data_IF_007896379694
#
_entry.id   IF_007896379694
#
_cell.length_a   1.000
_cell.length_b   1.000
_cell.length_c   1.000
_cell.angle_alpha   90.00
_cell.angle_beta   90.00
_cell.angle_gamma   90.00
#
_symmetry.space_group_name_H-M   'P 1'
#
loop_
_entity.id
_entity.type
_entity.pdbx_description
1 polymer ?
#
# COMPACT_ATOMS: atom_id res chain seq x y z
N UNK A 1 -33.84 -23.03 -12.54
CA UNK A 1 -32.64 -23.27 -12.14
C UNK A 1 -32.62 -22.24 -11.02
N UNK A 2 -32.70 -22.26 -9.96
CA UNK A 2 -33.38 -21.46 -8.48
C UNK A 2 -31.49 -20.90 -8.17
N UNK A 3 -31.54 -19.57 -8.44
CA UNK A 3 -30.26 -19.09 -8.21
C UNK A 3 -30.32 -18.85 -6.07
N UNK A 4 -28.99 -19.63 -5.78
CA UNK A 4 -28.92 -20.13 -4.13
C UNK A 4 -28.23 -18.67 -3.89
N UNK A 5 -28.46 -17.61 -3.62
CA UNK A 5 -27.87 -16.83 -2.41
C UNK A 5 -27.53 -17.18 -1.40
N UNK A 6 -27.12 -17.45 -0.25
CA UNK A 6 -27.04 -18.00 0.28
C UNK A 6 -26.38 -16.34 1.63
N UNK A 7 -27.35 -16.08 2.27
CA UNK A 7 -27.33 -15.18 2.82
C UNK A 7 -26.75 -15.52 3.97
N UNK A 8 -25.40 -15.03 4.27
CA UNK A 8 -24.61 -15.28 5.22
C UNK A 8 -24.67 -14.60 6.40
N UNK A 9 -25.84 -15.33 7.14
CA UNK A 9 -25.74 -14.89 8.40
C UNK A 9 -24.78 -14.84 9.53
N UNK A 10 -24.66 -13.51 10.16
CA UNK A 10 -23.56 -12.95 10.77
C UNK A 10 -23.92 -14.37 12.20
N UNK A 11 -23.01 -14.94 12.20
CA UNK A 11 -22.67 -15.84 13.23
C UNK A 11 -22.22 -15.36 14.77
N UNK A 12 -23.55 -15.11 15.98
CA UNK A 12 -24.22 -14.84 16.89
C UNK A 12 -22.79 -15.39 18.13
N UNK A 13 -21.68 -15.22 18.71
CA UNK A 13 -20.84 -14.97 19.54
C UNK A 13 -21.58 -14.16 20.70
N UNK A 14 -22.29 -15.19 21.98
CA UNK A 14 -22.12 -14.42 23.31
C UNK A 14 -20.68 -13.83 23.43
N UNK A 15 -21.33 -12.49 24.26
CA UNK A 15 -20.11 -11.82 24.83
C UNK A 15 -19.66 -12.24 25.84
N UNK A 16 -20.04 -13.55 26.68
CA UNK A 16 -19.42 -14.34 27.72
C UNK A 16 -18.43 -14.88 27.04
N UNK A 17 -18.32 -15.87 25.74
CA UNK A 17 -17.60 -16.30 24.85
C UNK A 17 -16.63 -15.35 24.03
N UNK A 18 -16.91 -14.56 24.05
CA UNK A 18 -15.45 -13.74 23.02
C UNK A 18 -14.79 -13.11 24.93
N UNK A 19 -15.79 -12.72 25.43
CA UNK A 19 -14.50 -12.57 26.64
C UNK A 19 -13.72 -13.45 27.69
N UNK A 20 -14.33 -14.68 27.09
CA UNK A 20 -13.78 -15.77 27.75
C UNK A 20 -12.38 -16.66 26.65
N UNK A 21 -12.46 -15.82 25.28
CA UNK A 21 -12.03 -16.10 24.08
C UNK A 21 -10.37 -15.50 24.40
N UNK A 22 -10.88 -13.94 24.58
CA UNK A 22 -9.62 -13.04 24.71
C UNK A 22 -9.23 -13.13 25.87
N UNK A 23 -9.54 -13.37 26.82
CA UNK A 23 -8.93 -13.89 28.47
C UNK A 23 -8.05 -14.62 28.33
N UNK A 24 -8.62 -15.99 27.65
CA UNK A 24 -7.97 -17.09 26.94
C UNK A 24 -6.25 -17.18 26.58
N UNK A 25 -6.02 -16.00 25.82
CA UNK A 25 -5.22 -15.94 25.10
C UNK A 25 -4.00 -14.09 25.59
N UNK A 26 -4.73 -13.62 26.71
CA UNK A 26 -4.23 -12.30 26.84
C UNK A 26 -3.11 -12.48 27.57
N UNK A 27 -2.55 -13.38 28.40
CA UNK A 27 -1.33 -13.68 28.50
C UNK A 27 0.11 -13.63 27.24
N UNK A 28 -0.74 -14.82 26.45
CA UNK A 28 0.31 -14.83 25.47
C UNK A 28 0.25 -13.80 23.96
N UNK A 29 -0.78 -13.00 23.87
CA UNK A 29 -0.82 -11.28 23.15
C UNK A 29 0.09 -10.63 23.75
N UNK A 30 0.21 -10.46 25.20
CA UNK A 30 1.27 -9.73 26.17
C UNK A 30 2.56 -10.27 25.79
N UNK A 31 2.72 -11.67 25.85
CA UNK A 31 4.45 -12.17 25.58
C UNK A 31 4.33 -11.62 24.11
N UNK A 32 3.80 -11.92 23.00
CA UNK A 32 3.76 -11.42 21.83
C UNK A 32 4.20 -9.81 21.46
N UNK A 33 3.97 -9.22 22.01
CA UNK A 33 3.60 -7.74 21.95
C UNK A 33 5.12 -7.52 22.59
N UNK A 34 5.69 -8.21 23.40
CA UNK A 34 7.01 -7.24 24.89
C UNK A 34 7.91 -7.93 23.78
N UNK A 35 7.97 -9.45 22.95
CA UNK A 35 9.14 -9.78 22.15
C UNK A 35 8.93 -9.78 20.83
N UNK A 36 9.87 -8.99 20.20
CA UNK A 36 9.84 -8.74 18.98
C UNK A 36 9.96 -9.90 17.93
N UNK A 37 10.91 -10.65 18.23
CA UNK A 37 11.61 -12.29 17.75
C UNK A 37 9.85 -13.35 17.98
N UNK A 38 9.47 -13.11 19.25
CA UNK A 38 8.49 -14.03 19.14
C UNK A 38 7.25 -13.44 18.05
N UNK A 39 7.11 -12.21 18.12
CA UNK A 39 6.37 -11.37 17.25
C UNK A 39 6.31 -11.88 15.66
N UNK A 40 7.83 -11.56 15.60
CA UNK A 40 8.00 -12.26 13.78
C UNK A 40 7.90 -13.63 13.62
N UNK A 41 8.23 -14.44 14.34
CA UNK A 41 7.88 -15.64 13.74
C UNK A 41 6.39 -16.11 13.72
N UNK A 42 5.47 -15.42 15.00
CA UNK A 42 4.02 -15.57 14.70
C UNK A 42 3.37 -14.70 13.55
N UNK A 43 3.92 -13.84 13.27
CA UNK A 43 3.32 -12.50 12.09
C UNK A 43 3.78 -13.31 10.75
N UNK A 44 4.72 -14.14 10.83
CA UNK A 44 5.15 -15.46 9.61
C UNK A 44 3.95 -16.39 9.52
N UNK A 45 3.66 -17.04 10.37
CA UNK A 45 2.63 -17.69 10.53
C UNK A 45 1.10 -17.66 10.37
N UNK A 46 0.76 -15.94 10.18
CA UNK A 46 -0.29 -15.32 9.67
C UNK A 46 -0.59 -15.16 8.55
N UNK A 47 0.72 -14.39 8.05
CA UNK A 47 0.89 -14.01 6.40
C UNK A 47 0.76 -15.08 5.65
N UNK A 48 1.22 -16.51 6.00
CA UNK A 48 1.19 -17.59 5.51
C UNK A 48 -0.62 -17.94 5.09
N UNK A 49 -1.18 -17.99 6.30
CA UNK A 49 -2.34 -18.23 6.68
C UNK A 49 -3.47 -17.01 5.36
N UNK A 50 -3.22 -16.01 5.73
CA UNK A 50 -3.33 -14.87 5.24
C UNK A 50 -3.55 -15.21 3.61
N UNK A 51 -2.29 -15.10 3.05
CA UNK A 51 -1.70 -15.54 1.41
C UNK A 51 -2.72 -16.86 1.40
N UNK A 52 -3.29 -18.01 1.81
CA UNK A 52 -3.96 -19.28 1.54
C UNK A 52 -5.14 -18.54 1.44
N UNK A 53 -5.51 -17.73 2.27
CA UNK A 53 -7.32 -16.98 2.65
C UNK A 53 -7.76 -16.24 1.04
N UNK A 54 -6.69 -15.27 0.82
CA UNK A 54 -6.57 -14.27 -0.62
C UNK A 54 -7.45 -14.85 -1.48
N UNK A 55 -7.63 -16.27 -1.90
CA UNK A 55 -7.56 -17.05 -2.50
C UNK A 55 -8.89 -17.25 -3.20
N UNK A 56 -10.14 -16.77 -1.62
CA UNK A 56 -11.34 -17.09 -1.52
C UNK A 56 -12.13 -16.09 -1.93
N UNK A 57 -12.70 -15.76 -2.78
CA UNK A 57 -13.37 -14.47 -3.07
C UNK A 57 -14.48 -14.16 -2.26
N UNK A 58 -14.83 -14.48 -1.33
CA UNK A 58 -16.35 -13.93 -0.62
C UNK A 58 -15.69 -13.44 0.92
N UNK A 59 -14.28 -13.44 1.38
CA UNK A 59 -13.78 -12.86 2.15
C UNK A 59 -12.89 -12.07 2.25
N UNK A 60 -12.80 -10.75 1.09
CA UNK A 60 -11.81 -9.76 0.86
C UNK A 60 -12.01 -8.70 2.31
N UNK A 61 -13.53 -8.23 2.09
CA UNK A 61 -13.14 -7.55 2.98
C UNK A 61 -12.73 -7.68 4.58
N UNK A 62 -12.87 -8.74 4.86
CA UNK A 62 -12.00 -9.56 6.60
C UNK A 62 -10.40 -9.33 6.40
N UNK A 63 -10.18 -10.09 5.04
CA UNK A 63 -8.72 -10.23 5.40
C UNK A 63 -8.25 -8.35 5.06
N UNK A 64 -9.09 -7.78 4.30
CA UNK A 64 -7.83 -6.78 4.35
C UNK A 64 -8.56 -6.00 6.07
N UNK A 65 -9.43 -6.11 7.04
CA UNK A 65 -8.92 -5.83 8.33
C UNK A 65 -8.03 -6.51 8.89
N UNK A 66 -7.71 -8.04 8.88
CA UNK A 66 -7.03 -9.08 9.20
C UNK A 66 -5.18 -8.29 9.27
N UNK A 67 -5.49 -8.13 7.75
CA UNK A 67 -3.96 -7.67 7.66
C UNK A 67 -3.62 -6.19 8.18
N UNK A 68 -4.94 -5.09 8.06
CA UNK A 68 -4.80 -4.21 8.98
C UNK A 68 -4.22 -4.15 10.53
N UNK A 69 -5.07 -5.74 11.03
CA UNK A 69 -4.12 -5.65 12.71
C UNK A 69 -3.34 -6.23 12.54
N UNK A 70 -2.38 -7.20 11.53
CA UNK A 70 -1.33 -6.96 11.63
C UNK A 70 -0.25 -6.15 11.70
N UNK A 71 -0.06 -5.44 10.66
CA UNK A 71 0.46 -4.00 10.51
C UNK A 71 0.14 -3.19 11.70
N UNK A 72 -1.07 -2.72 12.14
CA UNK A 72 -0.98 -2.01 13.39
C UNK A 72 -0.35 -3.26 14.50
N UNK A 73 -0.54 -4.14 15.12
CA UNK A 73 0.33 -4.86 15.82
C UNK A 73 1.95 -4.81 15.28
N UNK A 74 2.34 -4.69 14.65
CA UNK A 74 3.81 -5.12 13.82
C UNK A 74 4.14 -3.37 14.24
N UNK A 75 3.47 -2.44 13.73
CA UNK A 75 3.67 -0.77 13.99
C UNK A 75 3.86 -0.15 14.95
N UNK A 76 3.27 -1.34 16.18
CA UNK A 76 3.17 -1.09 17.68
C UNK A 76 4.33 -1.85 18.44
N UNK A 77 4.71 -2.64 18.21
CA UNK A 77 5.50 -3.70 18.58
C UNK A 77 7.09 -2.84 18.28
N UNK A 78 7.14 -2.65 16.94
CA UNK A 78 8.48 -1.42 16.41
C UNK A 78 8.11 -0.20 16.93
N UNK A 79 7.25 0.47 18.23
CA UNK A 79 7.20 1.74 18.52
C UNK A 79 7.16 2.72 17.72
N UNK A 80 6.70 2.63 15.90
CA UNK A 80 6.17 3.61 15.11
C UNK A 80 5.00 4.35 15.64
N UNK A 81 4.12 3.31 16.04
CA UNK A 81 2.88 3.68 16.20
C UNK A 81 2.18 3.14 17.66
N UNK A 82 1.76 4.07 18.56
CA UNK A 82 1.57 3.86 19.55
C UNK A 82 0.26 4.75 20.16
N UNK A 83 -0.67 5.12 19.55
CA UNK A 83 -2.10 6.16 19.66
C UNK A 83 -2.74 4.99 19.54
N UNK A 84 -3.03 3.92 20.70
CA UNK A 84 -4.11 2.95 20.99
C UNK A 84 -3.79 2.92 22.17
N UNK A 85 -5.04 2.22 22.89
CA UNK A 85 -5.35 1.62 24.01
C UNK A 85 -3.98 0.17 24.57
N UNK A 86 -3.49 0.20 25.23
CA UNK A 86 -2.92 -1.40 25.98
C UNK A 86 -3.82 -1.95 25.48
N UNK A 87 -5.14 -1.76 26.06
CA UNK A 87 -6.03 -3.33 26.33
C UNK A 87 -6.58 -4.03 24.82
N UNK A 88 -6.36 -2.65 23.66
CA UNK A 88 -7.23 -2.60 22.67
C UNK A 88 -6.13 -3.76 22.16
N UNK A 89 -4.77 -2.99 21.73
CA UNK A 89 -3.84 -3.96 21.19
C UNK A 89 -3.60 -4.93 22.05
N UNK A 90 -3.86 -5.65 23.12
CA UNK A 90 -3.92 -7.17 23.39
C UNK A 90 -5.03 -7.73 22.94
N UNK A 91 -6.41 -7.12 23.14
CA UNK A 91 -7.74 -7.75 22.02
C UNK A 91 -7.25 -8.23 20.47
N UNK A 92 -6.35 -7.06 20.22
CA UNK A 92 -5.98 -7.19 18.64
C UNK A 92 -5.29 -8.71 18.47
N UNK A 93 -4.11 -8.79 18.84
CA UNK A 93 -3.44 -9.60 19.13
C UNK A 93 -3.92 -11.36 19.67
N UNK A 94 -4.72 -11.20 20.59
CA UNK A 94 -5.50 -12.64 20.75
C UNK A 94 -6.64 -13.27 19.96
N UNK A 95 -7.27 -11.94 19.41
CA UNK A 95 -8.06 -12.20 18.25
C UNK A 95 -7.07 -12.62 16.47
N UNK A 96 -6.00 -12.32 16.54
CA UNK A 96 -5.18 -12.93 15.85
C UNK A 96 -4.54 -14.33 16.13
N UNK A 97 -4.07 -14.43 17.44
CA UNK A 97 -3.68 -15.91 17.90
C UNK A 97 -4.78 -16.64 18.05
N UNK A 98 -6.10 -16.33 18.14
CA UNK A 98 -6.97 -17.51 18.21
C UNK A 98 -7.30 -17.92 16.02
N UNK A 99 -7.12 -16.79 15.36
CA UNK A 99 -7.20 -16.81 13.75
C UNK A 99 -6.22 -18.37 13.79
N UNK A 100 -5.14 -18.31 14.21
CA UNK A 100 -4.29 -19.31 13.34
C UNK A 100 -3.53 -20.24 14.31
N UNK A 101 -4.69 -20.45 15.69
CA UNK A 101 -4.13 -21.34 16.73
C UNK A 101 -5.30 -22.72 16.31
N UNK A 102 -4.41 -24.08 16.00
CA UNK A 102 -5.64 -24.96 15.43
C UNK A 102 -6.07 -25.82 15.81
N UNK A 103 -5.92 -25.47 17.25
CA UNK A 103 -6.88 -26.55 18.46
C UNK A 103 -7.72 -26.83 19.54
N UNK A 104 -7.83 -25.27 20.55
CA UNK A 104 -8.50 -25.29 21.75
C UNK A 104 -9.74 -25.01 22.04
N UNK A 105 -10.74 -24.69 20.62
CA UNK A 105 -12.01 -24.74 21.44
C UNK A 105 -13.54 -25.54 20.79
N UNK A 106 -13.09 -26.59 20.03
CA UNK A 106 -13.81 -27.11 19.42
C UNK A 106 -13.81 -28.67 19.47
N UNK A 107 -14.54 -29.45 20.44
CA UNK A 107 -14.04 -30.62 20.50
C UNK A 107 -14.49 -31.31 19.30
N UNK A 108 -13.62 -32.38 18.83
CA UNK A 108 -13.10 -33.54 17.69
C UNK A 108 -14.91 -34.29 17.47
N UNK A 109 -16.18 -33.39 16.99
CA UNK A 109 -17.34 -34.49 16.93
C UNK A 109 -18.33 -33.18 15.83
N UNK A 110 -18.33 -32.60 15.70
CA UNK A 110 -18.57 -31.51 13.80
C UNK A 110 -17.84 -31.21 13.05
N UNK A 111 -18.84 -32.35 11.79
CA UNK A 111 -17.96 -32.36 10.58
C UNK A 111 -17.73 -31.21 9.93
N UNK A 112 -19.10 -30.09 9.67
CA UNK A 112 -19.74 -29.24 9.70
C UNK A 112 -19.55 -27.92 9.99
N UNK A 113 -18.80 -27.74 11.33
CA UNK A 113 -18.65 -26.32 11.73
C UNK A 113 -17.79 -25.27 11.92
N UNK A 114 -16.58 -26.17 11.57
CA UNK A 114 -15.51 -25.59 11.26
C UNK A 114 -14.76 -24.17 10.69
N UNK A 115 -15.77 -23.57 9.67
CA UNK A 115 -15.28 -22.42 8.89
C UNK A 115 -16.44 -21.04 9.14
N UNK A 116 -17.34 -21.50 9.53
CA UNK A 116 -17.94 -20.12 10.58
C UNK A 116 -17.82 -19.58 12.11
N UNK A 117 -16.37 -20.30 12.82
CA UNK A 117 -16.40 -19.80 13.89
C UNK A 117 -14.82 -18.69 13.46
N UNK A 118 -14.19 -18.68 12.59
CA UNK A 118 -12.89 -18.16 12.61
C UNK A 118 -13.38 -16.67 11.81
N UNK A 119 -14.15 -16.71 11.21
CA UNK A 119 -14.48 -15.38 10.81
C UNK A 119 -15.59 -14.41 11.71
N UNK A 120 -16.22 -15.66 12.93
CA UNK A 120 -17.03 -14.74 13.51
C UNK A 120 -16.18 -13.94 14.74
N UNK A 121 -15.11 -14.21 15.54
CA UNK A 121 -14.48 -14.15 16.11
C UNK A 121 -13.78 -12.42 15.72
N UNK A 122 -13.56 -12.78 14.51
CA UNK A 122 -12.54 -11.34 13.66
C UNK A 122 -13.97 -10.11 13.58
N UNK A 123 -14.99 -10.60 12.87
CA UNK A 123 -15.64 -10.02 12.95
C UNK A 123 -16.80 -9.41 14.28
N UNK A 124 -16.54 -10.17 15.55
CA UNK A 124 -17.43 -9.97 16.24
C UNK A 124 -15.96 -8.62 17.30
N UNK A 125 -14.72 -8.73 17.50
CA UNK A 125 -13.71 -7.99 17.91
C UNK A 125 -13.95 -6.05 17.13
N UNK A 126 -14.00 -6.77 15.85
CA UNK A 126 -14.47 -5.47 14.86
C UNK A 126 -15.52 -4.96 15.60
N UNK A 127 -16.61 -5.11 16.00
CA UNK A 127 -17.79 -4.81 16.49
C UNK A 127 -17.61 -4.30 17.79
N UNK A 128 -16.65 -4.44 18.61
CA UNK A 128 -16.26 -3.64 19.70
C UNK A 128 -15.05 -2.84 19.87
N UNK A 129 -15.58 -2.15 19.08
CA UNK A 129 -14.68 -0.32 18.89
C UNK A 129 -13.33 -0.69 18.17
N UNK A 130 -12.81 -1.68 18.16
CA UNK A 130 -11.49 -1.36 17.75
C UNK A 130 -11.72 -0.77 15.52
N UNK A 131 -12.58 -1.04 15.13
CA UNK A 131 -12.80 -0.34 14.02
C UNK A 131 -12.37 0.76 13.76
N UNK A 132 -12.47 1.91 15.14
CA UNK A 132 -11.98 3.12 14.65
C UNK A 132 -10.72 3.20 15.10
N UNK A 133 -10.07 2.44 15.93
CA UNK A 133 -8.69 2.55 15.68
C UNK A 133 -7.91 1.93 14.85
N UNK A 134 -8.27 0.74 14.22
CA UNK A 134 -8.37 0.56 12.76
C UNK A 134 -8.10 1.77 11.60
N UNK A 135 -9.19 2.24 12.03
CA UNK A 135 -9.41 3.34 10.94
C UNK A 135 -8.35 4.54 11.25
N UNK A 136 -8.03 4.76 12.66
CA UNK A 136 -6.61 5.64 12.87
C UNK A 136 -5.75 5.27 12.45
N UNK A 137 -5.19 3.88 12.37
CA UNK A 137 -4.29 3.35 11.74
C UNK A 137 -3.83 3.69 10.42
N UNK A 138 -5.26 3.65 9.84
CA UNK A 138 -4.85 3.57 8.28
C UNK A 138 -4.91 4.68 7.59
N UNK A 139 -5.74 5.63 8.73
CA UNK A 139 -5.12 7.40 7.85
C UNK A 139 -4.00 7.64 8.39
N UNK A 140 -3.34 6.98 9.35
CA UNK A 140 -1.55 7.17 10.06
C UNK A 140 -1.07 6.82 8.92
N UNK A 141 -1.37 5.47 8.40
CA UNK A 141 0.03 4.73 7.14
C UNK A 141 -0.31 5.79 5.78
N UNK A 142 -1.70 5.87 5.56
CA UNK A 142 -1.76 6.65 4.42
C UNK A 142 -1.26 8.27 4.28
N UNK A 143 -1.31 8.46 5.80
CA UNK A 143 -0.49 10.31 5.67
C UNK A 143 1.26 9.77 5.80
N UNK A 144 1.44 8.93 6.66
CA UNK A 144 3.23 8.46 6.15
C UNK A 144 3.22 8.29 4.98
N UNK A 145 2.20 7.64 4.36
CA UNK A 145 2.76 6.90 2.41
C UNK A 145 2.93 8.27 1.74
N UNK A 146 1.85 9.17 1.75
CA UNK A 146 1.99 10.74 1.39
C UNK A 146 3.16 11.76 1.80
N UNK A 147 3.72 11.42 3.07
CA UNK A 147 4.75 12.26 3.47
C UNK A 147 6.25 12.10 3.10
N UNK A 148 5.94 10.76 3.13
CA UNK A 148 7.25 9.56 2.28
C UNK A 148 7.31 9.77 0.74
N UNK A 149 6.21 9.44 0.18
CA UNK A 149 5.72 10.21 -1.46
C UNK A 149 6.31 11.65 -1.80
N UNK A 150 6.12 12.59 -1.23
CA UNK A 150 6.29 13.95 -1.12
C UNK A 150 7.40 13.89 -0.92
N UNK A 151 8.42 13.54 0.13
CA UNK A 151 9.71 13.55 0.14
C UNK A 151 10.39 12.66 -0.97
N UNK A 152 9.58 11.38 -1.51
CA UNK A 152 10.70 11.38 -3.11
C UNK A 152 10.15 12.48 -4.04
N UNK A 153 9.25 12.69 -4.59
CA UNK A 153 8.92 13.25 -5.36
C UNK A 153 9.93 14.82 -5.93
N UNK A 154 10.08 15.07 -4.24
CA UNK A 154 10.98 16.14 -3.64
C UNK A 154 12.82 15.75 -4.52
N UNK A 155 12.92 14.85 -3.92
CA UNK A 155 14.07 14.24 -4.17
C UNK A 155 14.45 13.88 -5.62
N UNK A 156 13.17 13.31 -6.37
CA UNK A 156 13.25 12.83 -7.89
C UNK A 156 13.37 14.68 -8.69
N UNK A 157 12.39 15.62 -8.46
CA UNK A 157 12.44 16.71 -8.91
C UNK A 157 13.82 17.63 -9.02
N UNK A 158 14.91 17.09 -7.81
CA UNK A 158 15.70 17.69 -8.02
C UNK A 158 16.75 17.51 -8.95
N UNK A 159 16.64 15.72 -8.86
CA UNK A 159 17.98 14.57 -9.48
C UNK A 159 17.09 14.88 -10.97
N UNK A 160 16.01 15.10 -11.24
CA UNK A 160 15.55 15.53 -12.25
C UNK A 160 15.70 16.66 -13.09
N UNK A 161 15.85 18.08 -12.24
CA UNK A 161 16.69 19.78 -12.23
C UNK A 161 17.73 19.58 -12.48
N UNK A 162 19.14 18.87 -12.42
CA UNK A 162 20.05 18.52 -12.40
C UNK A 162 20.51 17.77 -13.29
N UNK A 163 19.98 16.66 -13.90
CA UNK A 163 19.85 16.26 -15.08
C UNK A 163 19.18 17.16 -16.35
N UNK A 164 18.47 18.34 -16.16
CA UNK A 164 18.09 19.17 -17.01
C UNK A 164 19.07 20.08 -17.21
N UNK A 165 19.61 20.44 -16.15
CA UNK A 165 20.60 21.65 -16.09
C UNK A 165 19.76 23.18 -16.20
N UNK A 166 20.14 23.75 -17.03
CA UNK A 166 20.08 24.64 -17.54
C UNK A 166 18.55 25.14 -18.74
N UNK A 167 18.70 24.09 -19.19
CA UNK A 167 17.81 23.81 -20.32
C UNK A 167 16.11 23.84 -19.79
N UNK A 168 15.39 23.57 -21.09
CA UNK A 168 13.66 23.94 -20.47
C UNK A 168 13.72 22.52 -21.32
N UNK A 169 12.48 21.79 -20.52
CA UNK A 169 11.54 20.65 -20.14
C UNK A 169 10.56 20.41 -21.03
N UNK A 170 10.61 20.18 -22.44
CA UNK A 170 9.62 19.82 -23.42
C UNK A 170 8.58 18.78 -23.05
N UNK A 171 8.99 17.58 -23.15
CA UNK A 171 8.38 16.38 -23.04
C UNK A 171 9.06 15.62 -21.45
N UNK A 172 8.46 14.66 -20.96
CA UNK A 172 8.66 13.63 -20.33
C UNK A 172 8.29 12.06 -20.92
N UNK A 173 8.90 11.68 -21.21
CA UNK A 173 8.42 10.21 -22.35
C UNK A 173 8.67 8.94 -21.19
N UNK A 174 7.91 8.41 -20.73
CA UNK A 174 7.95 6.96 -20.12
C UNK A 174 8.24 5.94 -21.63
N UNK A 175 9.38 5.23 -21.34
CA UNK A 175 9.95 4.15 -22.34
C UNK A 175 9.42 2.65 -21.82
N UNK A 176 9.43 1.67 -22.55
CA UNK A 176 9.60 0.39 -21.86
C UNK A 176 10.66 -0.01 -21.01
N UNK A 177 10.48 -1.07 -19.88
CA UNK A 177 11.74 -1.08 -19.13
C UNK A 177 11.70 -0.04 -17.86
N UNK A 178 11.10 1.50 -17.20
CA UNK A 178 10.85 2.34 -16.48
C UNK A 178 12.53 3.35 -16.94
N UNK A 179 12.35 3.49 -18.43
CA UNK A 179 13.50 4.56 -18.45
C UNK A 179 12.54 5.82 -18.81
N UNK A 180 12.96 6.79 -18.01
CA UNK A 180 12.79 8.06 -18.57
C UNK A 180 12.99 9.08 -19.09
N UNK A 181 12.87 9.31 -20.40
CA UNK A 181 13.16 10.08 -21.51
C UNK A 181 12.62 11.52 -21.30
N UNK A 182 13.63 12.26 -21.06
CA UNK A 182 13.47 14.34 -21.46
C UNK A 182 14.08 14.56 -22.13
N UNK A 183 12.82 15.20 -23.53
CA UNK A 183 13.58 15.87 -23.96
C UNK A 183 13.77 17.44 -23.32
N UNK A 184 14.96 17.87 -23.73
CA UNK A 184 15.63 19.00 -22.91
C UNK A 184 16.01 20.02 -24.12
N UNK A 185 15.45 21.56 -24.12
CA UNK A 185 15.44 22.52 -25.14
C UNK A 185 16.59 23.50 -24.29
N UNK A 186 17.43 24.30 -25.29
CA UNK A 186 18.33 25.35 -24.39
C UNK A 186 17.64 26.63 -24.09
N UNK A 187 16.97 26.78 -25.16
CA UNK A 187 15.96 28.17 -25.38
C UNK A 187 14.81 27.85 -24.90
N UNK A 188 14.27 29.37 -23.70
CA UNK A 188 12.82 29.18 -23.64
C UNK A 188 11.53 29.19 -24.35
N UNK A 189 12.36 30.07 -25.45
CA UNK A 189 11.18 30.23 -26.46
C UNK A 189 11.36 29.68 -27.97
N UNK A 190 11.72 28.40 -28.09
CA UNK A 190 11.66 27.70 -29.18
C UNK A 190 10.70 27.08 -30.04
N UNK A 191 10.69 27.78 -31.48
CA UNK A 191 9.56 27.61 -32.42
C UNK A 191 9.69 25.75 -32.83
N UNK A 192 8.24 25.88 -33.19
CA UNK A 192 8.12 24.23 -33.40
C UNK A 192 8.50 24.07 -34.50
N UNK A 193 9.59 22.98 -35.59
CA UNK A 193 9.98 22.08 -33.65
C UNK A 193 10.84 22.24 -33.22
N UNK A 194 11.15 21.87 -31.95
CA UNK A 194 11.82 22.45 -31.01
C UNK A 194 13.39 21.53 -30.87
N UNK A 195 14.11 22.36 -30.76
CA UNK A 195 15.39 21.38 -30.91
C UNK A 195 15.73 21.01 -29.23
N UNK A 196 15.62 19.79 -29.53
CA UNK A 196 16.02 18.96 -27.86
C UNK A 196 17.00 17.98 -28.31
N UNK A 197 17.46 18.20 -26.96
CA UNK A 197 18.61 16.85 -26.62
C UNK A 197 17.60 15.69 -25.65
N UNK A 198 17.71 14.40 -25.96
CA UNK A 198 17.44 13.49 -24.89
C UNK A 198 17.87 13.09 -23.81
N UNK A 199 17.92 13.58 -22.81
CA UNK A 199 18.32 12.69 -21.40
C UNK A 199 17.69 11.95 -20.76
N UNK A 200 18.12 10.83 -20.60
CA UNK A 200 17.57 9.40 -19.99
C UNK A 200 17.99 9.28 -18.27
N UNK A 201 16.99 9.07 -17.55
CA UNK A 201 16.91 9.04 -16.16
C UNK A 201 16.17 7.66 -15.97
N UNK A 202 16.58 6.58 -15.25
CA UNK A 202 16.25 5.76 -14.77
C UNK A 202 14.85 6.38 -13.83
N UNK A 203 13.55 5.17 -13.50
CA UNK A 203 12.64 5.34 -12.48
C UNK A 203 13.31 4.25 -11.42
N UNK A 204 13.15 4.62 -9.94
CA UNK A 204 14.03 3.59 -8.91
C UNK A 204 12.38 3.02 -8.66
N UNK A 205 12.09 2.23 -9.28
CA UNK A 205 10.88 1.58 -9.29
C UNK A 205 11.41 0.74 -7.74
N UNK A 206 11.71 0.08 -7.73
CA UNK A 206 12.46 -0.21 -6.56
C UNK A 206 12.32 0.52 -4.77
N UNK A 207 12.21 1.48 -5.05
CA UNK A 207 11.72 2.65 -3.82
C UNK A 207 10.37 2.97 -4.15
N UNK A 208 9.50 3.26 -5.26
CA UNK A 208 8.53 3.25 -5.50
C UNK A 208 6.98 1.93 -5.26
N UNK A 209 8.08 0.88 -5.64
CA UNK A 209 7.27 -0.11 -4.76
C UNK A 209 7.05 -0.06 -3.26
N UNK A 210 8.60 0.24 -2.66
CA UNK A 210 7.89 0.52 -0.97
C UNK A 210 7.01 1.32 -0.49
N UNK A 211 6.20 1.98 -1.33
CA UNK A 211 5.55 3.02 -1.27
C UNK A 211 4.18 2.46 -1.99
N UNK A 212 4.14 1.08 -2.59
CA UNK A 212 2.51 0.86 -3.08
C UNK A 212 2.32 1.12 -3.93
N UNK A 213 3.22 1.87 -4.71
CA UNK A 213 3.31 2.53 -6.21
C UNK A 213 4.07 1.70 -7.47
N UNK A 214 3.40 1.05 -7.70
CA UNK A 214 3.27 -0.64 -8.78
C UNK A 214 2.85 -0.45 -10.11
N UNK A 215 1.85 -0.15 -10.11
CA UNK A 215 1.29 -0.04 -11.53
C UNK A 215 1.53 0.66 -12.42
N UNK A 216 2.21 1.20 -13.67
CA UNK A 216 2.68 2.26 -14.61
C UNK A 216 1.33 2.90 -14.39
N UNK A 217 0.42 3.29 -14.29
CA UNK A 217 -0.30 4.70 -13.98
C UNK A 217 -0.50 5.47 -12.93
N UNK A 218 0.22 4.13 -11.49
CA UNK A 218 0.63 4.96 -10.48
C UNK A 218 1.77 5.95 -10.40
N UNK A 219 2.69 4.76 -11.12
CA UNK A 219 4.20 5.36 -12.15
C UNK A 219 3.85 7.19 -12.39
N UNK A 220 3.05 6.98 -13.33
CA UNK A 220 2.32 8.05 -14.19
C UNK A 220 2.05 9.42 -13.53
N UNK A 221 1.29 8.94 -12.34
CA UNK A 221 1.21 9.83 -11.14
C UNK A 221 1.77 10.78 -10.20
N UNK A 222 2.93 9.70 -10.21
CA UNK A 222 4.36 10.20 -9.42
C UNK A 222 4.75 10.91 -10.10
N UNK A 223 5.53 10.93 -11.50
CA UNK A 223 5.65 12.02 -12.42
C UNK A 223 5.23 13.07 -12.45
N UNK A 224 3.86 12.60 -12.48
CA UNK A 224 3.00 14.19 -13.13
C UNK A 224 3.28 15.21 -11.95
N UNK A 225 3.06 14.68 -10.78
CA UNK A 225 2.90 15.41 -9.72
C UNK A 225 4.71 15.95 -9.25
N UNK A 226 5.81 14.99 -9.78
CA UNK A 226 6.86 15.91 -9.96
C UNK A 226 7.58 16.98 -10.50
N UNK A 227 7.17 16.72 -12.21
CA UNK A 227 7.48 17.65 -13.08
C UNK A 227 6.64 18.96 -13.04
N UNK A 228 5.88 19.32 -12.21
CA UNK A 228 5.34 20.48 -12.10
C UNK A 228 5.47 21.34 -11.34
N UNK A 229 6.49 20.71 -10.24
CA UNK A 229 7.31 21.41 -9.00
C UNK A 229 7.99 22.28 -9.74
N UNK A 230 8.23 23.49 -8.90
CA UNK A 230 9.08 24.87 -9.35
C UNK A 230 9.99 24.51 -9.59
N UNK A 231 10.86 23.13 -9.11
CA UNK A 231 12.14 23.17 -9.94
C UNK A 231 12.58 22.99 -10.96
N UNK A 232 11.24 22.52 -11.94
CA UNK A 232 10.78 22.51 -12.90
C UNK A 232 10.97 22.97 -14.13
N UNK A 233 11.64 23.45 -14.89
CA UNK A 233 11.54 24.20 -15.78
C UNK A 233 10.95 23.98 -17.48
N UNK A 234 9.87 23.90 -17.42
CA UNK A 234 9.35 23.76 -18.92
C UNK A 234 9.65 25.40 -19.83
N UNK A 235 9.56 24.78 -21.17
CA UNK A 235 9.12 25.34 -22.22
C UNK A 235 8.20 25.75 -22.38
N UNK A 236 8.12 27.08 -23.36
CA UNK A 236 6.50 27.82 -23.15
C UNK A 236 5.63 27.18 -24.19
N UNK A 237 4.73 26.97 -23.96
CA UNK A 237 3.70 26.34 -24.44
C UNK A 237 3.49 25.12 -24.42
N UNK A 238 4.31 24.43 -23.93
CA UNK A 238 4.34 22.90 -23.87
C UNK A 238 2.93 22.29 -22.31
N UNK A 239 2.68 21.41 -22.78
CA UNK A 239 1.82 20.88 -21.97
C UNK A 239 2.50 19.88 -21.15
N UNK A 240 2.66 19.72 -19.18
CA UNK A 240 3.07 19.47 -18.23
C UNK A 240 2.60 18.17 -17.98
N UNK A 241 2.91 17.83 -18.83
CA UNK A 241 2.84 16.10 -18.40
C UNK A 241 3.51 14.62 -18.67
N UNK A 242 3.54 13.63 -18.24
CA UNK A 242 4.16 12.53 -18.52
C UNK A 242 3.14 11.67 -19.53
N UNK A 243 4.08 11.54 -20.66
CA UNK A 243 3.89 10.20 -21.66
C UNK A 243 4.14 9.00 -21.76
N UNK A 244 3.49 7.91 -22.26
CA UNK A 244 3.81 6.50 -22.10
C UNK A 244 4.46 6.86 -24.05
N UNK A 245 5.93 5.98 -24.17
CA UNK A 245 6.02 6.14 -25.67
C UNK A 245 5.07 5.68 -26.37
N UNK A 246 4.46 4.40 -26.26
CA UNK A 246 3.64 4.86 -27.40
C UNK A 246 2.14 5.53 -27.76
N UNK A 247 1.99 6.56 -26.95
CA UNK A 247 1.19 7.56 -26.87
C UNK A 247 2.06 8.87 -27.49
N UNK A 248 3.33 8.89 -27.76
CA UNK A 248 4.32 9.87 -28.04
C UNK A 248 4.49 9.61 -29.55
N UNK A 249 4.73 8.56 -30.07
CA UNK A 249 4.94 8.30 -31.21
C UNK A 249 4.58 9.53 -32.32
N UNK A 250 3.42 9.65 -32.53
CA UNK A 250 2.82 10.74 -33.29
C UNK A 250 3.29 11.97 -33.32
N UNK A 251 3.87 12.06 -31.98
CA UNK A 251 4.27 13.80 -31.34
C UNK A 251 6.14 13.85 -31.52
N UNK A 252 6.55 12.95 -32.33
CA UNK A 252 8.35 12.74 -33.04
C UNK A 252 8.21 13.75 -33.68
N UNK A 253 7.82 14.21 -34.73
CA UNK A 253 7.89 15.60 -35.60
C UNK A 253 7.42 16.59 -34.69
N UNK A 254 6.95 16.91 -33.64
CA UNK A 254 7.37 18.22 -33.03
C UNK A 254 8.37 18.62 -32.21
N UNK A 255 9.57 17.75 -32.68
CA UNK A 255 11.09 17.68 -31.87
C UNK A 255 12.12 17.47 -33.19
N UNK A 256 13.28 18.12 -33.08
CA UNK A 256 14.36 17.74 -33.62
C UNK A 256 15.63 17.58 -32.51
N UNK A 257 15.56 15.88 -32.70
CA UNK A 257 16.50 15.64 -31.58
C UNK A 257 18.10 15.57 -31.81
N UNK A 258 18.84 16.44 -30.93
CA UNK A 258 20.02 16.39 -31.24
C UNK A 258 21.01 15.38 -30.37
N UNK A 259 22.00 14.85 -31.19
CA UNK A 259 22.70 14.06 -30.37
C UNK A 259 23.08 14.55 -29.00
N UNK A 260 23.25 14.01 -28.43
CA UNK A 260 23.29 14.35 -26.89
C UNK A 260 24.85 14.03 -25.95
#
# INVERSE_FOLDING_TARGET
MKSMHKDFKKPEFSREELHAALHANEDEALCLIEDADKWAEFKAKLEAFVKKARKIPVLGGMIDDIICMIELADSYIKKEYSDIPVGTMVSIVAALIYLISPIDLIPDFIPIIGYIDDAAVVLFVLGFGVDKDLDKYRRWKENNRKNALDSFEQILAEELAEVIGDGYLAAVIVSEENIIKLLVAMEQDSELPADCIIKEVNIPVKALAEFEVEAEKDVIGVLDETIVRESIKWLNGMEKRTCLEPDFDDRWDDFVIQEG
#
